data_IF_094992032243
#
_entry.id   IF_094992032243
#
_cell.length_a   1.000
_cell.length_b   1.000
_cell.length_c   1.000
_cell.angle_alpha   90.00
_cell.angle_beta   90.00
_cell.angle_gamma   90.00
#
_symmetry.space_group_name_H-M   'P 1'
#
loop_
_entity.id
_entity.type
_entity.pdbx_description
1 polymer ?
#
# COMPACT_ATOMS: atom_id res chain seq x y z
N UNK A 1 11.82 -29.45 -15.11
CA UNK A 1 12.52 -28.82 -13.10
C UNK A 1 14.02 -28.28 -13.20
N UNK A 2 14.40 -27.47 -13.02
CA UNK A 2 15.48 -27.46 -13.62
C UNK A 2 16.25 -27.33 -11.42
N UNK A 3 17.26 -28.28 -11.69
CA UNK A 3 17.53 -28.69 -10.20
C UNK A 3 18.32 -27.18 -9.22
N UNK A 4 18.48 -26.28 -10.11
CA UNK A 4 19.01 -25.28 -9.25
C UNK A 4 17.60 -23.79 -9.06
N UNK A 5 16.52 -23.82 -9.17
CA UNK A 5 15.22 -23.24 -9.11
C UNK A 5 15.08 -23.59 -7.50
N UNK A 6 14.76 -22.98 -6.14
CA UNK A 6 14.31 -23.36 -5.32
C UNK A 6 12.47 -23.03 -5.11
N UNK A 7 12.32 -22.96 -4.40
CA UNK A 7 10.47 -22.83 -3.62
C UNK A 7 10.49 -21.45 -4.04
N UNK A 8 9.07 -20.83 -4.24
CA UNK A 8 8.54 -19.50 -4.53
C UNK A 8 9.23 -18.68 -3.41
N UNK A 9 9.42 -17.69 -3.42
CA UNK A 9 8.87 -16.64 -2.76
C UNK A 9 8.24 -16.64 -1.47
N UNK A 10 6.67 -16.53 -2.35
CA UNK A 10 5.31 -16.76 -1.61
C UNK A 10 5.81 -18.28 -0.60
N UNK A 11 5.95 -19.43 -1.32
CA UNK A 11 6.36 -20.58 -0.16
C UNK A 11 7.10 -20.21 1.03
N UNK A 12 8.19 -19.50 0.48
CA UNK A 12 9.50 -19.23 1.76
C UNK A 12 8.80 -18.39 2.98
N UNK A 13 7.86 -17.07 2.45
CA UNK A 13 7.03 -16.25 3.74
C UNK A 13 6.13 -16.81 4.29
N UNK A 14 5.07 -18.06 3.59
CA UNK A 14 4.30 -18.78 4.24
C UNK A 14 4.99 -19.83 5.62
N UNK A 15 5.80 -20.25 5.06
CA UNK A 15 6.74 -21.17 6.42
C UNK A 15 7.30 -20.44 7.63
N UNK A 16 7.57 -19.43 6.58
CA UNK A 16 8.48 -18.21 7.99
C UNK A 16 7.05 -17.72 8.76
N UNK A 17 5.75 -17.80 8.62
CA UNK A 17 4.62 -17.31 8.88
C UNK A 17 4.71 -15.58 8.85
N UNK A 18 5.40 -15.66 7.51
CA UNK A 18 5.76 -13.78 7.34
C UNK A 18 4.46 -13.47 6.12
N UNK A 19 4.02 -14.14 5.56
CA UNK A 19 3.37 -13.93 4.94
C UNK A 19 1.98 -12.48 4.87
N UNK A 20 1.93 -12.68 5.55
CA UNK A 20 0.37 -11.80 5.89
C UNK A 20 0.93 -10.62 6.45
N UNK A 21 2.03 -10.26 7.08
CA UNK A 21 2.83 -8.83 7.45
C UNK A 21 3.22 -8.57 6.27
N UNK A 22 3.75 -9.13 5.47
CA UNK A 22 4.51 -8.76 4.31
C UNK A 22 3.53 -8.11 2.95
N UNK A 23 2.80 -9.03 3.14
CA UNK A 23 1.40 -8.73 2.09
C UNK A 23 0.92 -7.34 2.51
N UNK A 24 0.95 -7.72 3.88
CA UNK A 24 0.20 -5.76 4.17
C UNK A 24 1.28 -4.56 4.11
N UNK A 25 2.40 -4.81 4.55
CA UNK A 25 3.72 -3.97 4.03
C UNK A 25 3.64 -3.70 1.91
N UNK A 26 3.59 -4.49 1.47
CA UNK A 26 3.49 -4.46 0.22
C UNK A 26 2.37 -3.61 -0.58
N UNK A 27 1.32 -3.85 -0.12
CA UNK A 27 0.04 -3.19 -0.35
C UNK A 27 0.25 -1.60 -0.03
N UNK A 28 0.46 -1.10 1.16
CA UNK A 28 0.87 -0.24 2.13
C UNK A 28 1.57 0.45 0.91
N UNK A 29 2.56 -0.12 0.43
CA UNK A 29 3.89 0.84 -0.40
C UNK A 29 3.58 0.93 -1.67
N UNK A 30 2.30 -0.15 -2.23
CA UNK A 30 1.56 0.64 -3.40
C UNK A 30 0.98 1.57 -3.47
N UNK A 31 0.15 1.43 -2.30
CA UNK A 31 -0.68 2.78 -2.57
C UNK A 31 -0.22 3.55 -2.24
N UNK A 32 0.83 4.11 -0.77
CA UNK A 32 1.59 5.37 -0.93
C UNK A 32 2.35 5.65 -2.05
N UNK A 33 2.75 4.98 -3.00
CA UNK A 33 3.59 4.81 -4.64
C UNK A 33 2.67 5.57 -4.96
N UNK A 34 1.05 5.21 -5.05
CA UNK A 34 0.03 5.52 -6.12
C UNK A 34 -0.30 7.50 -5.29
N UNK A 35 -0.26 7.45 -4.46
CA UNK A 35 -0.60 8.82 -3.93
C UNK A 35 0.54 9.63 -4.21
N UNK A 36 1.44 9.54 -4.27
CA UNK A 36 2.73 10.18 -4.29
C UNK A 36 2.88 10.44 -6.19
N UNK A 37 2.65 9.33 -6.86
CA UNK A 37 2.74 9.77 -8.20
C UNK A 37 1.34 10.66 -8.88
N UNK A 38 0.39 9.66 -8.10
CA UNK A 38 -1.00 10.77 -8.48
C UNK A 38 -0.79 12.89 -7.83
N UNK A 39 -0.09 12.85 -6.90
CA UNK A 39 0.53 13.78 -6.42
C UNK A 39 1.35 14.96 -7.70
N UNK A 40 2.51 14.20 -7.67
CA UNK A 40 3.45 14.64 -9.24
C UNK A 40 2.64 14.84 -10.28
N UNK A 41 1.68 14.22 -10.94
CA UNK A 41 1.02 14.25 -12.09
C UNK A 41 0.38 15.28 -11.94
N UNK A 42 -0.40 15.93 -10.65
CA UNK A 42 -1.38 17.25 -10.49
C UNK A 42 -0.68 18.40 -10.25
N UNK A 43 1.16 17.88 -9.85
CA UNK A 43 1.83 18.89 -9.84
C UNK A 43 1.77 19.82 -8.23
N UNK A 44 1.19 18.80 -7.09
CA UNK A 44 0.56 18.96 -5.60
C UNK A 44 1.61 18.92 -5.10
N UNK A 45 1.72 19.56 -3.65
CA UNK A 45 2.80 19.49 -2.74
C UNK A 45 2.02 18.67 -1.90
N UNK A 46 3.08 17.93 -0.94
CA UNK A 46 2.46 17.41 0.35
C UNK A 46 2.05 18.54 1.41
N UNK A 47 2.69 20.00 1.50
CA UNK A 47 1.77 20.77 2.11
C UNK A 47 0.44 20.88 1.81
N UNK A 48 0.25 21.53 0.55
CA UNK A 48 -0.97 21.98 -0.23
C UNK A 48 -2.10 20.46 -0.42
N UNK A 49 -1.37 19.09 -0.17
CA UNK A 49 -2.35 17.92 0.18
C UNK A 49 -2.75 18.10 1.13
N UNK A 50 -2.02 17.76 2.21
CA UNK A 50 -2.09 18.22 3.79
C UNK A 50 -3.54 19.11 4.01
N UNK A 51 -3.54 20.45 3.66
CA UNK A 51 -4.83 21.39 3.52
C UNK A 51 -5.79 20.97 2.92
N UNK A 52 -6.16 20.52 2.01
CA UNK A 52 -6.94 19.67 1.03
C UNK A 52 -7.54 18.65 1.75
N UNK A 53 -7.02 18.02 3.07
CA UNK A 53 -7.06 16.84 3.82
C UNK A 53 -7.63 17.79 5.11
N UNK A 54 -7.39 18.56 5.45
CA UNK A 54 -7.53 19.22 6.90
C UNK A 54 -6.64 18.63 7.59
N UNK A 55 -5.69 18.15 7.43
CA UNK A 55 -4.95 17.72 8.44
C UNK A 55 -3.31 18.39 8.12
N UNK A 56 -2.68 18.26 9.22
CA UNK A 56 -0.96 18.60 9.27
C UNK A 56 0.17 18.20 8.34
N UNK A 57 0.83 18.41 7.65
CA UNK A 57 1.88 17.54 7.11
C UNK A 57 2.26 16.58 7.97
N UNK A 58 2.44 16.97 9.31
CA UNK A 58 3.22 15.47 10.05
C UNK A 58 2.20 14.60 10.40
N UNK A 59 1.00 14.82 9.82
CA UNK A 59 0.03 13.76 10.33
C UNK A 59 0.19 13.24 8.52
N UNK A 60 -0.05 13.82 7.42
CA UNK A 60 0.19 13.53 5.90
C UNK A 60 1.20 12.27 6.13
N UNK A 61 2.46 12.99 6.77
CA UNK A 61 3.92 12.34 6.04
C UNK A 61 3.81 10.60 6.81
N UNK A 62 3.22 11.01 8.01
CA UNK A 62 3.13 9.29 8.95
C UNK A 62 1.84 8.55 8.35
N UNK A 63 0.72 8.82 7.31
CA UNK A 63 0.19 8.81 6.85
C UNK A 63 0.34 7.95 5.59
N UNK A 64 1.67 8.45 4.97
CA UNK A 64 2.14 8.18 3.60
C UNK A 64 3.58 7.47 4.03
N UNK A 65 3.52 7.30 5.28
CA UNK A 65 5.22 6.46 5.79
C UNK A 65 4.65 4.84 5.25
N UNK A 66 5.64 4.38 4.88
CA UNK A 66 5.83 3.14 4.31
C UNK A 66 5.77 1.97 5.15
N UNK A 67 6.48 2.48 6.26
CA UNK A 67 7.08 1.78 7.39
C UNK A 67 6.72 2.07 9.01
N UNK A 68 5.36 3.21 9.12
CA UNK A 68 5.10 3.71 10.15
C UNK A 68 3.37 2.74 9.84
N UNK A 69 3.04 2.00 10.65
CA UNK A 69 1.49 1.02 10.86
C UNK A 69 0.20 2.16 11.16
N UNK A 70 0.42 3.01 11.05
CA UNK A 70 -0.84 3.99 11.24
C UNK A 70 -1.82 4.83 10.27
N UNK A 71 -1.50 3.80 9.27
CA UNK A 71 -2.55 4.42 8.14
C UNK A 71 -3.72 3.66 7.87
N UNK A 72 -4.89 4.31 8.03
CA UNK A 72 -5.74 3.65 8.10
C UNK A 72 -7.03 4.29 6.67
N UNK A 73 -7.97 3.15 6.46
CA UNK A 73 -8.87 3.40 5.20
C UNK A 73 -9.21 4.43 5.50
N UNK A 74 -9.70 5.10 6.21
CA UNK A 74 -10.28 6.65 6.54
C UNK A 74 -9.51 7.61 6.16
N UNK A 75 -7.88 7.69 5.95
CA UNK A 75 -7.01 8.53 5.54
C UNK A 75 -6.81 7.79 4.51
N UNK A 76 -6.62 6.69 4.20
CA UNK A 76 -6.41 6.79 2.53
C UNK A 76 -7.90 7.35 1.47
N UNK A 77 -9.09 6.94 2.23
CA UNK A 77 -10.34 7.54 1.39
C UNK A 77 -9.99 9.16 0.99
N UNK A 78 -9.52 9.84 2.71
CA UNK A 78 -9.54 11.06 2.36
C UNK A 78 -8.12 11.54 1.41
N UNK A 79 -6.97 11.18 1.46
CA UNK A 79 -6.17 11.51 0.95
C UNK A 79 -6.43 11.48 -1.00
N UNK A 80 -7.44 10.34 -1.26
CA UNK A 80 -7.85 9.86 -2.58
C UNK A 80 -9.16 11.36 -2.90
N UNK A 81 -9.60 11.78 -2.22
CA UNK A 81 -10.52 12.49 -2.23
C UNK A 81 -10.07 13.89 -2.41
N UNK A 82 -8.94 14.53 -1.89
CA UNK A 82 -8.13 15.20 -2.03
C UNK A 82 -7.60 15.41 -3.15
N UNK A 83 -7.24 14.33 -3.98
CA UNK A 83 -6.73 14.03 -5.15
C UNK A 83 -7.79 14.23 -6.18
N UNK A 84 -9.09 13.98 -5.84
CA UNK A 84 -10.28 13.84 -7.37
C UNK A 84 -10.08 11.92 -7.46
N UNK A 85 -9.77 11.00 -6.49
CA UNK A 85 -9.15 10.31 -7.13
C UNK A 85 -10.59 8.84 -6.01
N UNK A 86 -10.35 8.20 -6.05
CA UNK A 86 -11.52 7.35 -5.47
C UNK A 86 -10.01 5.45 -4.88
N UNK A 87 -10.92 5.06 -3.59
CA UNK A 87 -10.13 4.28 -3.63
C UNK A 87 -11.15 2.88 -3.89
N UNK A 88 -10.60 1.65 -4.36
CA UNK A 88 -11.68 0.94 -4.62
C UNK A 88 -10.72 -0.78 -3.96
N UNK A 89 -11.07 -0.83 -2.39
CA UNK A 89 -11.21 -2.48 -2.04
C UNK A 89 -11.67 -3.39 -2.02
N UNK A 90 -11.56 -4.53 -2.53
CA UNK A 90 -11.62 -5.84 -2.56
C UNK A 90 -11.27 -7.16 -2.53
N UNK A 91 -12.17 -8.12 -1.38
CA UNK A 91 -11.37 -9.04 -1.41
C UNK A 91 -11.39 -10.26 -2.60
N UNK A 92 -10.48 -10.58 -2.90
CA UNK A 92 -10.26 -12.00 -3.83
C UNK A 92 -10.51 -12.88 -3.61
N UNK A 93 -10.76 -14.41 -3.72
CA UNK A 93 -10.55 -15.42 -3.16
C UNK A 93 -9.44 -15.93 -3.31
N UNK A 94 -8.44 -16.33 -2.46
CA UNK A 94 -7.27 -16.79 -2.47
C UNK A 94 -7.27 -18.89 -3.31
N UNK A 95 -6.25 -18.11 -4.54
CA UNK A 95 -6.00 -19.33 -5.17
C UNK A 95 -5.10 -20.13 -4.70
N UNK A 96 -5.71 -20.86 -3.53
CA UNK A 96 -4.32 -21.64 -3.44
C UNK A 96 -3.81 -22.55 -4.69
N UNK A 97 -2.45 -21.71 -5.08
CA UNK A 97 -1.79 -22.22 -5.86
C UNK A 97 -1.47 -23.85 -5.55
N UNK A 98 -2.62 -24.37 -6.92
CA UNK A 98 -2.24 -26.14 -7.31
C UNK A 98 -0.89 -26.48 -7.52
N UNK A 99 -0.19 -26.46 -6.88
CA UNK A 99 1.32 -26.98 -6.74
C UNK A 99 1.14 -28.48 -6.78
N UNK A 100 1.32 -28.69 -7.65
CA UNK A 100 1.27 -30.35 -8.25
C UNK A 100 2.91 -30.55 -8.73
#
# INVERSE_FOLDING_TARGET
MNSHIGSDFDDFLAEQGLAEEVSAAALKRVIAWQIAEAMKSQNLTKKALAERMHTSRAALDRALDQDDAGMTLATLASAARALKQRVEIRLVPEEQAAHA
#
